data_IF_074971453413
#
_entry.id   IF_074971453413
#
_cell.length_a   1.000
_cell.length_b   1.000
_cell.length_c   1.000
_cell.angle_alpha   90.00
_cell.angle_beta   90.00
_cell.angle_gamma   90.00
#
_symmetry.space_group_name_H-M   'P 1'
#
loop_
_entity.id
_entity.type
_entity.pdbx_description
1 polymer ?
#
# COMPACT_ATOMS: atom_id res chain seq x y z
N UNK A 1 -31.15 6.23 49.10
CA UNK A 1 -30.04 7.28 48.50
C UNK A 1 -29.40 6.99 47.38
N UNK A 2 -30.15 7.13 46.14
CA UNK A 2 -29.59 7.28 44.52
C UNK A 2 -28.07 7.72 44.71
N UNK A 3 -26.84 6.85 44.15
CA UNK A 3 -25.74 7.39 43.05
C UNK A 3 -25.49 6.62 42.55
N UNK A 4 -25.78 6.85 40.56
CA UNK A 4 -25.56 6.59 39.54
C UNK A 4 -24.17 6.97 39.35
N UNK A 5 -23.19 6.07 39.44
CA UNK A 5 -22.00 6.45 38.66
C UNK A 5 -21.69 5.73 37.61
N UNK A 6 -22.01 6.80 36.29
CA UNK A 6 -21.65 6.85 34.86
C UNK A 6 -20.22 6.03 34.39
N UNK A 7 -20.36 5.21 34.13
CA UNK A 7 -19.28 4.34 33.63
C UNK A 7 -18.66 5.00 32.15
N UNK A 8 -18.32 6.17 32.28
CA UNK A 8 -17.50 7.15 30.74
C UNK A 8 -16.49 5.85 30.38
N UNK A 9 -17.11 5.29 29.38
CA UNK A 9 -15.78 5.07 28.01
C UNK A 9 -14.50 5.23 28.15
N UNK A 10 -13.59 5.00 29.07
CA UNK A 10 -12.20 6.07 28.89
C UNK A 10 -11.63 5.09 27.16
N UNK A 11 -11.39 6.04 26.04
CA UNK A 11 -10.68 5.62 25.24
C UNK A 11 -9.15 5.91 25.54
N UNK A 12 -8.38 5.18 25.93
CA UNK A 12 -6.95 5.10 26.22
C UNK A 12 -6.20 5.36 24.40
N UNK A 13 -6.33 6.77 24.57
CA UNK A 13 -5.07 7.11 23.16
C UNK A 13 -3.79 6.36 23.50
N UNK A 14 -3.24 6.11 23.65
CA UNK A 14 -1.83 5.82 23.92
C UNK A 14 -0.70 6.25 22.80
N UNK A 15 -0.30 7.99 23.38
CA UNK A 15 0.94 8.53 22.38
C UNK A 15 1.76 8.25 22.78
N UNK A 16 2.35 7.22 21.87
CA UNK A 16 4.02 6.90 22.49
C UNK A 16 4.84 8.49 22.58
N UNK A 17 5.11 8.89 23.14
CA UNK A 17 6.40 9.97 23.70
C UNK A 17 7.41 9.12 23.23
N UNK A 18 8.29 9.47 22.41
CA UNK A 18 9.45 9.03 21.93
C UNK A 18 10.24 9.69 22.52
N UNK A 19 11.36 9.86 23.49
CA UNK A 19 12.24 10.57 23.98
C UNK A 19 13.24 10.92 23.22
N UNK A 20 13.98 12.04 22.65
CA UNK A 20 14.69 12.77 21.77
C UNK A 20 16.05 12.51 22.53
N UNK A 21 16.37 10.99 22.57
CA UNK A 21 17.96 10.70 22.64
C UNK A 21 18.54 9.71 22.18
N UNK A 22 19.23 9.87 20.90
CA UNK A 22 19.54 9.23 19.58
C UNK A 22 18.83 9.44 18.06
N UNK A 23 18.34 10.47 17.91
CA UNK A 23 17.41 10.42 16.75
C UNK A 23 18.33 11.06 15.70
N UNK A 24 18.91 9.35 14.75
CA UNK A 24 19.18 9.52 13.64
C UNK A 24 18.04 9.05 13.16
N UNK A 25 17.37 10.12 12.19
CA UNK A 25 15.85 10.68 11.85
C UNK A 25 15.20 9.33 11.58
N UNK A 26 13.97 9.25 11.52
CA UNK A 26 13.04 7.94 11.15
C UNK A 26 13.39 7.51 9.79
N UNK A 27 14.01 8.59 8.89
CA UNK A 27 13.98 8.80 7.62
C UNK A 27 16.21 8.55 7.74
N UNK A 28 16.63 7.82 6.83
CA UNK A 28 17.93 7.63 5.96
C UNK A 28 18.16 8.34 4.88
N UNK A 29 19.29 9.06 4.44
CA UNK A 29 19.93 8.96 3.41
C UNK A 29 18.94 8.23 2.21
N UNK A 30 18.67 8.59 0.97
CA UNK A 30 18.32 7.80 0.35
C UNK A 30 16.56 6.99 0.64
N UNK A 31 16.03 6.30 1.59
CA UNK A 31 14.88 6.72 1.99
C UNK A 31 13.99 7.48 1.22
N UNK A 32 12.59 7.25 1.02
CA UNK A 32 11.36 7.65 0.03
C UNK A 32 10.60 7.52 0.52
N UNK A 33 9.28 8.55 0.70
CA UNK A 33 7.99 8.30 0.83
C UNK A 33 6.87 8.53 0.17
N UNK A 34 5.89 7.78 -0.67
CA UNK A 34 5.18 7.81 -1.49
C UNK A 34 3.89 7.99 -1.36
N UNK A 35 3.44 9.22 -1.58
CA UNK A 35 1.69 9.35 -0.85
C UNK A 35 0.72 9.34 -2.11
N UNK A 36 0.00 8.48 -2.24
CA UNK A 36 -0.71 8.21 -3.74
C UNK A 36 -2.34 8.11 -3.27
N UNK A 37 -2.95 8.20 -4.42
CA UNK A 37 -4.96 8.47 -4.33
C UNK A 37 -5.22 7.33 -5.87
N UNK A 38 -6.35 7.17 -5.73
CA UNK A 38 -6.66 6.63 -7.13
C UNK A 38 -7.82 7.43 -8.08
N UNK A 39 -6.69 7.61 -9.41
CA UNK A 39 -7.48 8.62 -10.19
C UNK A 39 -8.73 8.17 -10.92
N UNK A 40 -8.55 6.59 -11.49
CA UNK A 40 -9.64 5.72 -12.59
C UNK A 40 -9.81 4.17 -11.70
N UNK A 41 -11.16 3.90 -11.70
CA UNK A 41 -10.77 2.39 -11.58
C UNK A 41 -12.09 1.62 -12.54
N UNK A 42 -11.52 0.76 -12.94
CA UNK A 42 -12.65 0.00 -13.86
C UNK A 42 -12.40 -1.09 -13.91
N UNK A 43 -13.88 -2.17 -13.61
CA UNK A 43 -14.32 -3.44 -13.32
C UNK A 43 -14.17 -4.17 -14.97
N UNK A 44 -13.49 -5.36 -15.25
CA UNK A 44 -13.87 -5.87 -16.05
C UNK A 44 -15.09 -6.35 -16.63
N UNK A 45 -15.99 -6.98 -15.68
CA UNK A 45 -17.09 -7.13 -15.75
C UNK A 45 -18.08 -6.47 -14.81
N UNK A 46 -18.79 -5.55 -15.12
CA UNK A 46 -19.70 -4.46 -14.43
C UNK A 46 -20.69 -5.07 -13.65
N UNK A 47 -21.04 -4.79 -12.88
CA UNK A 47 -22.47 -5.04 -11.93
C UNK A 47 -23.23 -4.08 -11.78
N UNK A 48 -24.34 -3.82 -11.68
CA UNK A 48 -24.68 -2.26 -11.14
C UNK A 48 -24.16 -1.89 -10.01
N UNK A 49 -23.90 -2.86 -9.09
CA UNK A 49 -23.95 -2.74 -7.87
C UNK A 49 -21.82 -2.10 -7.50
N UNK A 50 -21.41 -2.24 -8.83
CA UNK A 50 -19.87 -2.29 -8.34
C UNK A 50 -19.18 -0.77 -8.43
N UNK A 51 -18.43 -0.17 -7.24
CA UNK A 51 -18.26 0.68 -6.95
C UNK A 51 -16.84 1.23 -8.02
N UNK A 52 -16.73 1.89 -8.46
CA UNK A 52 -15.63 2.90 -9.54
C UNK A 52 -15.00 4.04 -9.12
N UNK A 53 -15.50 3.95 -7.82
CA UNK A 53 -14.88 5.23 -7.05
C UNK A 53 -14.08 5.10 -5.68
N UNK A 54 -13.11 4.07 -6.01
CA UNK A 54 -12.31 3.15 -4.87
C UNK A 54 -11.85 4.61 -3.66
N UNK A 55 -11.63 5.77 -3.89
CA UNK A 55 -10.90 7.09 -3.22
C UNK A 55 -10.27 6.28 -2.30
N UNK A 56 -9.20 6.11 -2.73
CA UNK A 56 -8.03 5.34 -2.08
C UNK A 56 -7.45 6.41 -1.53
N UNK A 57 -6.31 5.87 -0.10
CA UNK A 57 -5.43 6.97 -0.17
C UNK A 57 -4.38 5.93 0.07
N UNK A 58 -3.04 5.79 -0.49
CA UNK A 58 -1.66 5.13 -0.31
C UNK A 58 -0.62 5.44 0.23
N UNK A 59 -0.05 5.05 1.23
CA UNK A 59 1.04 5.09 1.93
C UNK A 59 2.45 3.88 1.81
N UNK A 60 3.72 4.39 0.90
CA UNK A 60 4.87 3.61 0.68
C UNK A 60 5.72 4.25 1.27
N UNK A 61 6.74 3.19 2.35
CA UNK A 61 7.95 3.74 2.73
C UNK A 61 8.87 2.55 1.59
N UNK A 62 9.70 3.61 1.26
CA UNK A 62 10.82 3.03 -0.25
C UNK A 62 12.12 2.84 1.29
N UNK A 63 12.53 1.78 1.32
CA UNK A 63 13.88 1.79 2.04
C UNK A 63 14.68 2.53 1.26
N UNK A 64 16.03 2.65 1.37
CA UNK A 64 17.76 2.75 0.67
C UNK A 64 17.52 2.42 0.29
N UNK A 65 19.35 2.22 -0.33
CA UNK A 65 19.59 0.91 -1.53
C UNK A 65 20.19 -0.18 -0.31
N UNK A 66 20.64 -0.02 0.69
CA UNK A 66 21.22 -0.96 1.76
C UNK A 66 20.71 -1.89 2.53
N UNK A 67 19.05 -1.42 2.23
CA UNK A 67 17.52 -2.89 2.32
C UNK A 67 18.11 -3.68 1.60
N UNK A 68 18.60 -4.85 1.47
CA UNK A 68 18.81 -6.06 0.18
C UNK A 68 17.44 -7.14 1.15
N UNK A 69 16.62 -7.66 0.99
CA UNK A 69 16.29 -9.10 0.73
C UNK A 69 16.38 -9.93 -0.04
N UNK A 70 16.70 -11.44 0.13
CA UNK A 70 16.82 -12.60 -0.79
C UNK A 70 17.92 -12.38 -1.47
N UNK A 71 19.07 -11.57 -0.88
CA UNK A 71 20.06 -11.04 -2.16
C UNK A 71 21.33 -12.16 -1.45
N UNK A 72 22.52 -12.55 -2.45
CA UNK A 72 23.73 -13.22 -2.40
C UNK A 72 24.19 -12.48 -2.24
N UNK A 73 25.19 -11.79 -1.13
CA UNK A 73 26.26 -11.01 -1.39
C UNK A 73 27.46 -11.56 -2.56
N UNK A 74 28.01 -12.83 -2.54
CA UNK A 74 28.86 -13.43 -3.42
C UNK A 74 28.25 -13.37 -4.85
N UNK A 75 26.87 -12.86 -5.19
CA UNK A 75 26.56 -13.56 -6.95
C UNK A 75 25.79 -11.87 -7.21
N UNK A 76 25.94 -11.48 -7.77
CA UNK A 76 25.24 -10.01 -8.54
C UNK A 76 24.20 -10.88 -9.16
N UNK A 77 22.97 -10.02 -8.87
CA UNK A 77 21.49 -10.74 -9.46
C UNK A 77 20.60 -9.29 -9.61
N UNK A 78 19.50 -9.58 -10.62
CA UNK A 78 19.21 -8.40 -11.05
C UNK A 78 17.57 -8.43 -9.38
N UNK A 79 18.40 -9.25 -8.82
CA UNK A 79 17.50 -8.81 -7.21
C UNK A 79 18.28 -7.45 -6.37
N UNK A 80 19.84 -7.46 -6.81
CA UNK A 80 20.32 -6.40 -6.53
C UNK A 80 19.84 -5.05 -6.55
N UNK A 81 18.90 -4.66 -8.07
CA UNK A 81 18.61 -3.72 -8.31
C UNK A 81 16.76 -3.32 -7.72
N UNK A 82 16.63 -4.18 -6.99
CA UNK A 82 15.09 -4.16 -6.32
C UNK A 82 15.05 -3.10 -4.98
N UNK A 83 14.19 -2.11 -5.45
CA UNK A 83 14.21 -1.38 -4.03
C UNK A 83 12.73 -1.97 -3.46
N UNK A 84 13.31 -2.15 -2.28
CA UNK A 84 11.92 -2.86 -1.33
C UNK A 84 11.26 -1.94 -0.64
N UNK A 85 10.29 -1.99 -0.21
CA UNK A 85 9.49 -0.99 0.44
C UNK A 85 8.06 -2.01 0.97
N UNK A 86 7.66 -0.71 2.04
CA UNK A 86 6.27 -1.55 3.21
C UNK A 86 5.24 -0.56 2.90
N UNK A 87 4.08 -0.42 3.03
CA UNK A 87 2.89 0.10 2.67
C UNK A 87 2.02 -0.12 3.19
N UNK A 88 0.80 0.93 3.39
CA UNK A 88 -0.46 1.02 3.88
C UNK A 88 -1.81 1.19 3.04
N UNK A 89 -2.50 0.83 2.40
CA UNK A 89 -3.83 1.52 1.59
C UNK A 89 -5.07 1.31 2.31
N UNK A 90 -6.12 2.06 2.37
CA UNK A 90 -7.43 2.36 2.88
C UNK A 90 -7.85 2.83 1.69
N UNK A 91 -9.06 1.99 1.24
CA UNK A 91 -9.96 2.20 -0.09
C UNK A 91 -11.50 1.64 0.03
N UNK A 92 -12.54 2.35 -0.59
CA UNK A 92 -13.57 1.76 -1.04
C UNK A 92 -13.42 0.81 -1.75
N UNK A 93 -13.70 -0.67 -1.30
CA UNK A 93 -13.94 -1.76 -1.99
C UNK A 93 -15.06 -1.79 -3.25
N UNK A 94 -14.80 -2.82 -3.99
CA UNK A 94 -16.31 -2.95 -5.09
C UNK A 94 -17.63 -2.81 -4.54
N UNK A 95 -18.21 -3.17 -3.28
CA UNK A 95 -19.11 -3.10 -2.72
C UNK A 95 -19.22 -1.79 -1.67
N UNK A 96 -18.70 -0.96 -1.74
CA UNK A 96 -17.98 -0.04 -1.08
C UNK A 96 -18.29 0.05 0.46
N UNK A 97 -17.13 -1.36 0.78
CA UNK A 97 -17.06 -1.21 2.45
C UNK A 97 -15.59 -0.89 2.74
N UNK A 98 -15.14 -0.03 3.27
CA UNK A 98 -14.09 0.44 3.66
C UNK A 98 -13.06 -1.05 3.54
N UNK A 99 -11.91 -0.70 3.28
CA UNK A 99 -11.10 -1.95 3.17
C UNK A 99 -9.92 -1.42 3.80
N UNK A 100 -9.07 -2.09 4.40
CA UNK A 100 -7.24 -1.52 4.40
C UNK A 100 -6.54 -2.96 4.24
N UNK A 101 -5.61 -2.56 3.05
CA UNK A 101 -4.29 -3.21 2.84
C UNK A 101 -2.76 -3.10 3.34
N UNK A 102 -2.46 -3.97 4.06
CA UNK A 102 -1.53 -3.79 4.16
C UNK A 102 -0.06 -4.21 3.63
N UNK A 103 0.50 -4.47 3.48
CA UNK A 103 2.05 -4.51 2.55
C UNK A 103 2.89 -4.58 2.49
N UNK A 104 3.89 -5.57 2.14
CA UNK A 104 5.56 -5.36 1.86
C UNK A 104 5.83 -5.71 0.16
N UNK A 105 6.98 -5.43 -0.32
CA UNK A 105 7.20 -5.50 -1.56
C UNK A 105 8.39 -4.87 -2.16
N UNK A 106 8.39 -5.26 -3.69
CA UNK A 106 9.98 -4.93 -4.37
C UNK A 106 9.33 -4.19 -5.55
N UNK A 107 9.89 -3.01 -6.16
CA UNK A 107 10.28 -2.51 -7.43
C UNK A 107 11.16 -2.82 -8.01
N UNK A 108 11.41 -3.05 -9.63
CA UNK A 108 12.48 -2.81 -10.10
C UNK A 108 12.12 -1.35 -11.24
N UNK A 109 13.03 -0.80 -11.22
CA UNK A 109 13.38 0.77 -12.27
C UNK A 109 14.13 0.67 -13.43
N UNK A 110 13.21 0.91 -14.35
CA UNK A 110 13.73 0.65 -15.86
C UNK A 110 13.94 2.62 -16.05
N UNK A 111 15.25 3.18 -16.39
CA UNK A 111 15.83 4.49 -16.58
C UNK A 111 15.37 4.75 -17.88
N UNK A 112 14.46 5.77 -18.28
CA UNK A 112 14.16 6.11 -19.73
C UNK A 112 14.58 7.66 -19.94
N UNK A 113 15.35 7.83 -18.89
CA UNK A 113 16.14 9.15 -18.97
C UNK A 113 16.35 10.01 -17.21
N UNK A 114 17.09 10.81 -17.51
CA UNK A 114 17.63 11.76 -16.50
C UNK A 114 16.47 11.96 -15.32
N UNK A 115 15.81 12.35 -14.91
CA UNK A 115 14.29 12.38 -14.34
C UNK A 115 13.11 11.04 -14.76
N UNK A 116 13.46 10.23 -15.60
CA UNK A 116 12.22 9.72 -15.79
C UNK A 116 12.45 8.26 -15.75
N UNK A 117 11.75 7.44 -15.08
CA UNK A 117 11.78 5.90 -15.13
C UNK A 117 10.43 5.41 -15.29
N UNK A 118 10.17 4.25 -15.65
CA UNK A 118 9.33 3.12 -15.87
C UNK A 118 9.78 1.75 -14.26
N UNK A 119 8.90 1.33 -14.31
CA UNK A 119 8.93 0.37 -13.58
C UNK A 119 8.32 -0.91 -13.18
N UNK A 120 8.13 -1.61 -12.75
CA UNK A 120 7.40 -3.04 -12.87
C UNK A 120 7.20 -3.00 -10.95
N UNK A 121 6.31 -3.32 -9.72
CA UNK A 121 6.23 -3.77 -8.70
C UNK A 121 5.56 -4.57 -7.96
N UNK A 122 5.73 -5.57 -7.37
CA UNK A 122 4.88 -6.36 -6.52
C UNK A 122 4.90 -6.76 -5.62
N UNK A 123 3.68 -6.13 -4.90
CA UNK A 123 3.43 -6.40 -3.41
C UNK A 123 2.62 -7.89 -3.06
N UNK A 124 2.83 -8.31 -1.27
CA UNK A 124 2.21 -9.17 -0.99
C UNK A 124 1.76 -8.77 0.39
N UNK A 125 0.60 -8.78 1.03
CA UNK A 125 -0.10 -7.90 2.10
C UNK A 125 -1.54 -9.13 2.67
N UNK A 126 -1.58 -8.05 3.79
CA UNK A 126 -3.07 -8.37 4.15
C UNK A 126 -4.45 -7.77 3.52
N UNK A 127 -5.47 -7.88 3.08
CA UNK A 127 -6.37 -7.27 2.86
C UNK A 127 -7.48 -7.54 4.22
N UNK A 128 -7.54 -6.38 4.91
CA UNK A 128 -8.98 -6.39 5.40
C UNK A 128 -10.31 -5.71 4.96
N UNK A 129 -11.26 -6.25 5.21
CA UNK A 129 -12.62 -4.79 4.35
C UNK A 129 -13.91 -5.51 3.63
N UNK A 130 -13.20 -7.16 3.03
CA UNK A 130 -14.52 -7.54 2.32
C UNK A 130 -15.07 -8.92 3.58
N UNK A 131 -16.43 -7.89 3.80
CA UNK A 131 -17.07 -8.80 5.41
C UNK A 131 -19.02 -8.88 5.13
N UNK A 132 -18.98 -9.47 5.99
CA UNK A 132 -21.16 -10.15 5.52
C UNK A 132 -21.01 -11.09 4.57
N UNK A 133 -21.50 -10.68 3.33
CA UNK A 133 -22.08 -11.27 1.89
C UNK A 133 -21.20 -11.47 1.03
N UNK A 134 -20.20 -10.60 1.58
CA UNK A 134 -18.86 -10.27 0.43
C UNK A 134 -17.91 -11.46 0.40
N UNK A 135 -17.90 -11.91 1.81
CA UNK A 135 -16.68 -12.40 2.29
C UNK A 135 -16.17 -13.36 1.34
N UNK A 136 -16.80 -14.68 0.51
CA UNK A 136 -16.04 -15.31 -0.38
C UNK A 136 -15.69 -14.75 -1.60
N UNK A 137 -16.56 -13.34 -2.03
CA UNK A 137 -15.44 -12.99 -3.14
C UNK A 137 -13.88 -13.15 -3.09
N UNK A 138 -13.16 -12.87 -1.86
CA UNK A 138 -11.92 -12.69 -1.70
C UNK A 138 -11.24 -14.57 -1.30
N UNK A 139 -10.32 -15.13 -1.82
CA UNK A 139 -10.04 -16.52 -1.36
C UNK A 139 -9.28 -16.13 -0.01
N UNK A 140 -9.46 -17.20 1.03
CA UNK A 140 -9.11 -17.25 2.07
C UNK A 140 -9.67 -15.98 2.94
N UNK A 141 -10.24 -15.52 2.97
CA UNK A 141 -11.36 -14.42 3.94
C UNK A 141 -11.68 -15.18 4.54
N UNK A 142 -11.62 -16.54 5.31
CA UNK A 142 -12.47 -17.53 6.50
C UNK A 142 -12.54 -16.70 7.98
N UNK A 143 -11.74 -15.55 7.86
CA UNK A 143 -11.18 -14.43 8.80
C UNK A 143 -11.34 -12.90 8.67
N UNK A 144 -12.06 -12.88 7.67
CA UNK A 144 -12.39 -11.07 7.37
C UNK A 144 -11.00 -10.66 6.66
N UNK A 145 -9.92 -11.62 6.66
CA UNK A 145 -9.00 -11.07 6.02
C UNK A 145 -8.20 -11.81 5.40
N UNK A 146 -7.73 -11.43 4.11
CA UNK A 146 -7.13 -12.20 3.08
C UNK A 146 -5.71 -11.60 2.47
N UNK A 147 -5.16 -12.95 2.02
CA UNK A 147 -3.89 -12.52 2.21
C UNK A 147 -3.71 -12.61 0.30
N UNK A 148 -3.17 -11.06 -0.31
CA UNK A 148 -3.12 -10.90 -1.47
C UNK A 148 -1.81 -10.53 -2.20
N UNK A 149 -2.03 -10.25 -3.59
CA UNK A 149 -0.68 -10.55 -4.02
C UNK A 149 -0.95 -9.41 -5.35
N UNK A 150 -0.35 -8.20 -5.31
CA UNK A 150 -0.93 -7.33 -6.45
C UNK A 150 0.59 -6.85 -7.43
N UNK A 151 0.49 -7.04 -8.64
CA UNK A 151 1.21 -6.40 -9.68
C UNK A 151 1.08 -5.01 -10.14
N UNK A 152 1.96 -4.25 -10.08
CA UNK A 152 1.65 -2.86 -10.45
C UNK A 152 2.84 -2.83 -12.01
N UNK A 153 2.38 -1.76 -12.70
CA UNK A 153 3.57 -0.62 -13.25
C UNK A 153 3.09 0.16 -13.78
N UNK A 154 4.18 1.28 -13.64
CA UNK A 154 4.14 2.58 -13.24
C UNK A 154 5.07 3.37 -14.13
N UNK A 155 5.21 4.51 -14.01
CA UNK A 155 6.26 5.84 -14.60
C UNK A 155 5.98 6.71 -13.84
N UNK A 156 7.54 7.26 -13.21
CA UNK A 156 8.10 8.38 -12.48
C UNK A 156 8.39 9.42 -12.96
N UNK A 157 8.44 10.14 -13.02
CA UNK A 157 8.93 11.81 -13.57
C UNK A 157 9.22 12.58 -12.55
N UNK A 158 10.12 12.96 -12.20
CA UNK A 158 10.50 13.87 -11.38
C UNK A 158 9.86 12.84 -9.84
N UNK A 159 9.42 13.48 -8.83
CA UNK A 159 8.58 13.46 -7.97
C UNK A 159 7.30 12.78 -8.24
N UNK A 160 6.33 13.06 -9.07
CA UNK A 160 5.17 12.53 -9.74
C UNK A 160 5.37 11.19 -10.08
N UNK A 161 4.19 9.84 -9.72
CA UNK A 161 4.67 8.76 -10.43
C UNK A 161 2.60 8.73 -11.18
N UNK A 162 2.38 8.02 -11.89
CA UNK A 162 1.26 7.70 -12.40
C UNK A 162 1.55 5.34 -12.26
N UNK A 163 0.37 5.18 -11.90
CA UNK A 163 0.39 3.50 -11.76
C UNK A 163 -0.46 3.06 -11.93
N UNK A 164 -0.56 1.60 -12.60
CA UNK A 164 -1.12 0.92 -13.38
C UNK A 164 -1.26 -0.34 -12.21
N UNK A 165 -2.78 -0.68 -11.01
CA UNK A 165 -2.57 -2.14 -10.58
C UNK A 165 -4.00 -2.63 -11.01
N UNK A 166 -2.76 -3.64 -11.92
CA UNK A 166 -4.45 -4.82 -12.15
C UNK A 166 -5.05 -5.77 -10.58
N UNK A 167 -6.08 -5.56 -10.37
CA UNK A 167 -5.99 -6.42 -9.37
C UNK A 167 -7.21 -7.63 -9.80
N UNK A 168 -6.58 -8.82 -10.43
CA UNK A 168 -6.70 -10.51 -10.32
C UNK A 168 -7.85 -10.12 -11.50
N UNK A 169 -8.91 -11.02 -11.54
CA UNK A 169 -9.91 -11.25 -12.49
C UNK A 169 -11.35 -9.90 -12.16
N UNK A 170 -10.89 -9.25 -11.31
CA UNK A 170 -12.14 -8.32 -10.80
C UNK A 170 -11.86 -6.92 -11.79
N UNK A 171 -10.27 -6.38 -12.24
CA UNK A 171 -9.78 -4.68 -12.90
C UNK A 171 -8.71 -4.53 -12.41
N UNK A 172 -8.92 -2.75 -12.77
CA UNK A 172 -7.79 -2.96 -13.22
C UNK A 172 -7.99 -0.91 -12.38
N UNK A 173 -7.07 -0.73 -11.56
CA UNK A 173 -6.72 0.60 -11.37
C UNK A 173 -5.37 1.39 -11.14
N UNK A 174 -5.77 2.87 -12.07
CA UNK A 174 -4.79 4.31 -11.89
C UNK A 174 -4.76 4.85 -10.74
N UNK A 175 -3.73 4.61 -10.50
CA UNK A 175 -3.37 5.69 -9.35
C UNK A 175 -2.22 7.12 -9.80
N UNK A 176 -2.14 8.10 -9.10
CA UNK A 176 -1.56 9.27 -9.20
C UNK A 176 -0.50 9.72 -7.42
N UNK A 177 0.81 9.99 -7.60
CA UNK A 177 1.13 9.96 -6.50
C UNK A 177 2.67 10.82 -6.40
N UNK A 178 2.96 11.34 -5.22
CA UNK A 178 3.75 12.06 -4.97
C UNK A 178 5.14 11.48 -4.20
N UNK A 179 6.12 11.70 -4.37
CA UNK A 179 7.68 11.31 -3.39
C UNK A 179 8.19 12.38 -2.69
N UNK A 180 8.28 11.93 -1.19
CA UNK A 180 8.77 12.80 -0.44
C UNK A 180 10.12 12.56 0.03
N UNK A 181 11.11 13.03 -0.10
CA UNK A 181 12.70 12.92 -0.11
C UNK A 181 13.33 13.94 0.43
#
# INVERSE_FOLDING_TARGET
>A
MKSDISMKKLLLCSLLVVSPAHAKGIFTEGDELLLQTSVWTKHYNPEPDHNNHQKMINLEYYFNDEVKFFVNPEQTSWRDDVRWLVGGATFKNSYDQQSTYVYGGGRYDYALGENTKAYAKLTAGLLYGYRGEYKDKIPFNSLGVAPVILPAVGVQHRRVNLELVPFAAAGVMINAGFYFR
#
